data_IF_598436591280
#
_entry.id   IF_598436591280
#
_cell.length_a   1.000
_cell.length_b   1.000
_cell.length_c   1.000
_cell.angle_alpha   90.00
_cell.angle_beta   90.00
_cell.angle_gamma   90.00
#
_symmetry.space_group_name_H-M   'P 1'
#
loop_
_entity.id
_entity.type
_entity.pdbx_description
1 polymer ?
#
# COMPACT_ATOMS: atom_id res chain seq x y z
N UNK A 1 -6.28 -4.30 -1.39
CA UNK A 1 -6.97 -3.64 -2.65
C UNK A 1 -7.96 -2.25 -2.21
N UNK A 2 -7.41 -0.97 -2.82
CA UNK A 2 -7.74 -0.02 -2.76
C UNK A 2 -7.98 0.78 -3.86
N UNK A 3 -9.22 1.65 -4.25
CA UNK A 3 -9.69 2.73 -5.32
C UNK A 3 -8.24 3.73 -5.53
N UNK A 4 -7.94 3.90 -6.50
CA UNK A 4 -6.80 5.39 -6.83
C UNK A 4 -8.52 6.25 -6.95
N UNK A 5 -8.43 7.19 -6.28
CA UNK A 5 -9.39 8.35 -6.27
C UNK A 5 -9.31 8.77 -7.64
N UNK A 6 -10.01 9.25 -8.11
CA UNK A 6 -10.55 10.32 -9.74
C UNK A 6 -9.43 9.71 -10.72
N UNK A 7 -9.60 8.36 -10.79
CA UNK A 7 -9.21 7.45 -11.42
C UNK A 7 -9.98 6.01 -11.88
N UNK A 8 -9.90 5.50 -12.84
CA UNK A 8 -10.62 4.21 -12.84
C UNK A 8 -9.59 3.07 -12.96
N UNK A 9 -9.08 3.00 -11.58
CA UNK A 9 -7.86 2.48 -11.23
C UNK A 9 -7.77 1.78 -10.15
N UNK A 10 -7.13 0.86 -9.60
CA UNK A 10 -7.05 -0.08 -8.41
C UNK A 10 -5.24 -0.21 -8.39
N UNK A 11 -4.95 -0.04 -6.85
CA UNK A 11 -3.70 -0.77 -6.10
C UNK A 11 -4.39 -2.19 -5.17
N UNK A 12 -3.50 -3.17 -6.57
CA UNK A 12 -3.81 -4.49 -5.39
C UNK A 12 -2.90 -4.78 -4.71
N UNK A 13 -2.75 -5.24 -3.39
CA UNK A 13 -1.63 -5.51 -2.48
C UNK A 13 -1.50 -7.37 -3.35
N UNK A 14 -0.05 -7.54 -3.27
CA UNK A 14 0.27 -8.79 -4.10
C UNK A 14 0.99 -9.11 -2.74
N UNK A 15 0.73 -10.69 -2.21
CA UNK A 15 1.69 -11.54 -1.12
C UNK A 15 3.02 -12.05 -1.92
N UNK A 16 3.74 -11.40 -1.30
CA UNK A 16 5.25 -11.80 -1.74
C UNK A 16 5.84 -11.32 -2.76
N UNK A 17 5.33 -9.67 -2.98
CA UNK A 17 5.80 -9.13 -4.19
C UNK A 17 5.65 -8.00 -3.81
N UNK A 18 4.74 -6.75 -3.70
CA UNK A 18 4.31 -6.40 -3.09
C UNK A 18 2.74 -5.20 -3.35
N UNK A 19 2.73 -4.80 -4.27
CA UNK A 19 1.78 -4.59 -5.28
C UNK A 19 1.83 -4.24 -6.42
N UNK A 20 0.09 -4.40 -7.00
CA UNK A 20 -0.06 -4.19 -8.86
C UNK A 20 -0.78 -3.05 -8.50
N UNK A 21 -1.08 -2.07 -9.49
CA UNK A 21 -1.81 -1.24 -10.10
C UNK A 21 -2.23 -1.34 -11.41
N UNK A 22 -3.66 -1.68 -11.72
CA UNK A 22 -4.49 -2.02 -12.48
C UNK A 22 -5.10 -0.71 -13.27
N UNK A 23 -5.14 -0.03 -14.40
CA UNK A 23 -5.53 0.62 -14.78
C UNK A 23 -6.53 0.26 -15.89
N UNK A 24 -7.94 0.75 -15.42
CA UNK A 24 -9.03 0.26 -16.30
C UNK A 24 -9.28 1.17 -16.95
N UNK A 25 -9.18 2.27 -16.68
CA UNK A 25 -9.50 3.82 -17.71
C UNK A 25 -8.41 4.18 -18.94
N UNK A 26 -7.37 3.47 -19.68
CA UNK A 26 -7.13 3.45 -20.29
C UNK A 26 -7.70 2.90 -21.79
N UNK A 27 -7.68 3.93 -22.79
CA UNK A 27 -8.81 3.51 -23.87
C UNK A 27 -7.91 2.91 -24.57
N UNK A 28 -6.59 2.71 -25.11
CA UNK A 28 -5.88 2.31 -25.63
C UNK A 28 -5.20 0.93 -25.34
N UNK A 29 -4.98 -0.05 -25.70
CA UNK A 29 -4.24 -1.08 -24.67
C UNK A 29 -2.45 -0.74 -24.72
N UNK A 30 -1.74 0.15 -25.84
CA UNK A 30 -0.55 0.40 -25.51
C UNK A 30 -0.32 1.52 -24.39
N UNK A 31 -1.46 2.37 -23.75
CA UNK A 31 -1.61 2.81 -22.99
C UNK A 31 -2.02 2.68 -21.36
N UNK A 32 -1.97 1.30 -21.63
CA UNK A 32 -2.67 0.71 -20.06
C UNK A 32 -1.33 0.68 -19.34
N UNK A 33 -1.04 1.14 -18.24
CA UNK A 33 -0.45 1.53 -17.26
C UNK A 33 -0.25 0.90 -15.60
N UNK A 34 -0.09 -0.38 -16.16
CA UNK A 34 -0.36 -1.32 -15.07
C UNK A 34 0.68 -1.47 -15.06
N UNK A 35 1.60 -1.89 -13.89
CA UNK A 35 2.73 -1.95 -12.88
C UNK A 35 2.79 -2.80 -11.90
N UNK A 36 3.89 -4.01 -11.39
CA UNK A 36 4.04 -4.69 -10.90
C UNK A 36 4.84 -3.83 -9.72
N UNK A 37 4.71 -3.68 -8.79
CA UNK A 37 5.83 -2.95 -7.86
C UNK A 37 5.97 -3.90 -6.55
N UNK A 38 7.74 -4.53 -7.03
CA UNK A 38 8.29 -4.67 -5.57
C UNK A 38 9.00 -3.95 -4.79
N UNK A 39 8.20 -4.47 -3.35
CA UNK A 39 8.74 -3.88 -2.19
C UNK A 39 9.47 -5.30 -1.30
N UNK A 40 10.90 -5.11 -1.20
CA UNK A 40 11.39 -6.67 -1.01
C UNK A 40 11.07 -6.62 0.66
N UNK A 41 10.69 -8.34 0.85
CA UNK A 41 10.74 -8.48 2.34
C UNK A 41 9.06 -8.18 2.44
N UNK A 42 8.13 -8.02 1.76
CA UNK A 42 7.06 -7.75 1.62
C UNK A 42 6.34 -9.08 1.77
N UNK A 43 5.35 -9.21 2.66
CA UNK A 43 4.98 -10.47 2.77
C UNK A 43 3.10 -10.35 2.86
N UNK A 44 2.34 -10.23 3.85
CA UNK A 44 0.73 -10.51 3.07
C UNK A 44 0.80 -9.14 3.37
N UNK A 45 0.14 -8.41 2.49
CA UNK A 45 -0.25 -6.95 2.85
C UNK A 45 -2.02 -6.18 2.85
N UNK A 46 -1.91 -5.53 3.74
CA UNK A 46 -3.21 -4.36 3.34
C UNK A 46 -3.67 -3.01 2.51
N UNK A 47 -3.59 -2.46 1.99
CA UNK A 47 -3.35 -1.57 1.33
C UNK A 47 -5.03 -0.97 2.08
N UNK A 48 -4.73 0.53 2.68
CA UNK A 48 -5.31 2.12 2.59
C UNK A 48 -5.15 3.21 2.32
N UNK A 49 -6.07 4.15 1.42
CA UNK A 49 -5.81 5.60 1.45
C UNK A 49 -5.97 6.66 2.23
N UNK A 50 -4.78 7.22 2.00
CA UNK A 50 -5.03 8.54 2.92
C UNK A 50 -5.18 10.08 2.51
N UNK A 51 -6.78 10.11 1.91
CA UNK A 51 -6.95 11.95 1.39
C UNK A 51 -6.53 13.21 2.01
N UNK A 52 -5.84 12.73 3.41
CA UNK A 52 -5.30 13.38 3.88
C UNK A 52 -3.41 14.06 3.18
N UNK A 53 -2.66 12.60 2.85
CA UNK A 53 -1.82 12.97 2.55
C UNK A 53 -1.44 12.49 1.24
N UNK A 54 -2.60 11.82 0.44
CA UNK A 54 -2.92 11.52 -0.84
C UNK A 54 -1.78 10.34 -1.43
N UNK A 55 -1.51 9.55 0.18
CA UNK A 55 -0.41 8.09 -0.30
C UNK A 55 -1.52 7.00 0.03
N UNK A 56 -1.27 6.11 -0.41
CA UNK A 56 -1.43 4.46 0.11
C UNK A 56 -0.24 4.22 1.46
N UNK A 57 -1.29 3.32 2.60
CA UNK A 57 -0.21 2.56 3.10
C UNK A 57 -0.38 1.12 3.16
N UNK A 58 0.34 0.47 3.30
CA UNK A 58 0.80 -0.79 3.03
C UNK A 58 0.86 -1.39 4.37
N UNK A 59 0.10 -2.25 5.11
CA UNK A 59 0.48 -2.72 6.05
C UNK A 59 0.69 -4.22 5.77
N UNK A 60 1.53 -4.60 6.31
CA UNK A 60 2.52 -6.05 5.78
C UNK A 60 2.36 -6.95 7.10
N UNK A 61 1.58 -7.76 7.73
CA UNK A 61 1.51 -8.33 8.77
C UNK A 61 2.73 -9.48 9.07
N UNK A 62 3.12 -10.19 7.74
CA UNK A 62 4.27 -10.66 8.38
C UNK A 62 5.78 -9.90 8.68
N UNK A 63 5.60 -8.99 8.23
CA UNK A 63 6.67 -8.40 9.18
C UNK A 63 6.64 -7.25 10.32
N UNK A 64 5.08 -7.39 10.53
CA UNK A 64 4.95 -6.23 11.24
C UNK A 64 5.04 -4.73 10.60
N UNK A 65 4.86 -4.75 9.28
CA UNK A 65 5.71 -3.16 8.83
C UNK A 65 4.23 -2.33 8.63
N UNK A 66 4.50 -1.52 7.88
CA UNK A 66 3.66 -0.04 7.51
C UNK A 66 4.60 0.37 6.23
N UNK A 67 4.26 0.73 5.10
CA UNK A 67 5.09 1.29 3.82
C UNK A 67 4.19 1.90 3.69
N UNK A 68 4.24 3.32 3.42
CA UNK A 68 3.76 4.42 2.48
C UNK A 68 4.37 4.45 1.71
N UNK A 69 3.32 4.50 0.45
CA UNK A 69 3.46 4.36 -1.09
C UNK A 69 2.88 5.59 -1.77
N UNK A 70 3.41 6.31 -2.91
CA UNK A 70 2.90 7.54 -3.33
C UNK A 70 2.90 7.25 -4.90
N UNK A 71 1.71 7.21 -5.39
CA UNK A 71 1.46 7.07 -6.94
C UNK A 71 1.06 7.95 -7.77
N UNK A 72 1.93 8.57 -8.74
CA UNK A 72 1.56 9.81 -9.64
C UNK A 72 0.87 9.38 -10.67
N UNK A 73 0.36 10.60 -11.26
CA UNK A 73 -1.02 10.52 -12.53
C UNK A 73 -0.30 9.32 -13.53
N UNK A 74 0.79 8.92 -13.64
CA UNK A 74 1.01 7.82 -14.54
C UNK A 74 1.45 6.64 -13.79
N UNK A 75 0.60 6.32 -12.68
CA UNK A 75 0.42 5.27 -12.04
C UNK A 75 2.03 4.33 -11.94
N UNK A 76 2.72 5.80 -11.37
CA UNK A 76 4.62 5.26 -11.13
C UNK A 76 4.38 5.64 -9.84
N UNK A 77 5.37 4.49 -8.63
CA UNK A 77 5.47 5.02 -7.86
C UNK A 77 6.47 6.29 -7.55
N UNK A 78 6.22 7.61 -6.27
CA UNK A 78 6.62 8.03 -6.26
C UNK A 78 7.86 8.04 -5.47
N UNK A 79 7.84 7.78 -4.44
CA UNK A 79 8.52 7.12 -2.91
C UNK A 79 7.87 6.11 -2.36
N UNK A 80 8.75 5.29 -1.56
CA UNK A 80 8.26 4.40 -0.80
C UNK A 80 9.16 4.65 0.59
N UNK A 81 7.80 4.91 1.88
CA UNK A 81 8.28 4.93 3.21
C UNK A 81 8.19 3.81 3.98
N UNK A 82 9.14 3.37 5.02
CA UNK A 82 9.02 2.56 6.11
C UNK A 82 8.50 3.38 7.30
N UNK A 83 7.58 3.25 7.99
CA UNK A 83 6.96 3.74 8.95
C UNK A 83 6.88 3.26 9.99
N UNK A 84 7.39 2.45 10.27
CA UNK A 84 7.91 1.73 11.31
C UNK A 84 7.05 0.37 11.93
N UNK A 85 7.22 -0.55 13.31
CA UNK A 85 6.59 -1.62 13.26
C UNK A 85 5.31 -1.58 14.14
N UNK A 86 4.40 -2.53 13.08
CA UNK A 86 2.85 -2.39 14.10
C UNK A 86 3.19 -2.93 15.77
N UNK A 87 3.39 -2.16 16.72
CA UNK A 87 3.27 -2.66 17.80
C UNK A 87 2.18 -2.55 18.87
N UNK A 88 1.34 -3.87 19.04
CA UNK A 88 0.28 -3.61 19.98
C UNK A 88 0.66 -3.92 21.46
N UNK A 89 1.46 -3.47 21.71
CA UNK A 89 1.65 -3.79 22.96
C UNK A 89 0.49 -3.42 24.33
N UNK A 90 -0.18 -4.56 24.49
CA UNK A 90 -0.97 -4.15 25.95
C UNK A 90 -0.73 -4.21 26.94
N UNK A 91 -0.60 -3.03 27.42
CA UNK A 91 0.01 -2.79 28.83
C UNK A 91 -1.22 -3.24 29.96
N UNK A 92 -0.94 -4.26 30.60
CA UNK A 92 -1.61 -4.85 31.62
C UNK A 92 -1.29 -4.15 32.64
N UNK A 93 -2.50 -3.35 33.49
CA UNK A 93 -2.48 -2.80 34.66
C UNK A 93 -2.55 -3.80 35.96
N UNK A 94 -2.04 -4.33 36.04
CA UNK A 94 -1.62 -5.31 37.41
C UNK A 94 -2.42 -4.85 38.41
N UNK A 95 -3.30 -3.94 39.44
CA UNK A 95 -3.59 -3.93 40.52
C UNK A 95 -2.22 -4.17 41.58
N UNK A 96 -1.65 -3.12 41.93
CA UNK A 96 -0.80 -3.18 42.78
C UNK A 96 -1.28 -3.87 44.44
N UNK A 97 -1.49 -4.55 44.93
CA UNK A 97 -1.78 -4.87 46.56
C UNK A 97 -0.93 -4.15 47.63
#
# INVERSE_FOLDING_TARGET
MTVISGKNAILATNAGIGFDIFDFGAQNVNASRNSAITIDGQTATWSNFSPKTGNFSLTDIGTAKVTEVSVNIIFRVKSVLECGTIDNNVVSVGNSK
#
